data_IF_060051023093
#
_entry.id   IF_060051023093
#
_cell.length_a   1.000
_cell.length_b   1.000
_cell.length_c   1.000
_cell.angle_alpha   90.00
_cell.angle_beta   90.00
_cell.angle_gamma   90.00
#
_symmetry.space_group_name_H-M   'P 1'
#
loop_
_entity.id
_entity.type
_entity.pdbx_description
1 polymer ?
#
# COMPACT_ATOMS: atom_id res chain seq x y z
N UNK A 1 -4.47 33.50 -0.19
CA UNK A 1 -2.81 32.65 -0.03
C UNK A 1 -3.25 31.03 0.37
N UNK A 2 -3.90 30.79 1.53
CA UNK A 2 -4.39 29.30 1.72
C UNK A 2 -5.39 28.94 0.96
N UNK A 3 -6.33 29.76 0.14
CA UNK A 3 -6.81 28.32 -0.61
C UNK A 3 -6.58 28.04 -2.10
N UNK A 4 -5.53 28.94 -2.54
CA UNK A 4 -4.52 28.66 -3.54
C UNK A 4 -3.69 27.64 -3.27
N UNK A 5 -3.06 27.37 -1.88
CA UNK A 5 -2.07 26.46 -1.51
C UNK A 5 -3.08 24.91 -1.38
N UNK A 6 -4.36 25.27 -1.19
CA UNK A 6 -4.97 23.77 -1.27
C UNK A 6 -5.17 23.46 -2.47
N UNK A 7 -5.27 24.18 -3.66
CA UNK A 7 -5.04 23.55 -4.86
C UNK A 7 -4.07 23.74 -6.14
N UNK A 8 -3.17 24.60 -5.52
CA UNK A 8 -1.67 24.66 -6.38
C UNK A 8 -0.81 24.52 -5.42
N UNK A 9 -0.70 24.23 -4.30
CA UNK A 9 0.28 23.30 -3.60
C UNK A 9 0.72 22.02 -4.33
N UNK A 10 1.86 21.86 -4.43
CA UNK A 10 2.12 20.16 -5.16
C UNK A 10 2.13 19.20 -4.35
N UNK A 11 0.42 19.04 -4.48
CA UNK A 11 0.06 17.91 -3.26
C UNK A 11 0.25 16.37 -4.30
N UNK A 12 1.24 15.63 -3.88
CA UNK A 12 1.28 14.59 -4.77
C UNK A 12 -0.27 13.89 -4.85
N UNK A 13 -0.18 13.68 -6.26
CA UNK A 13 -1.15 12.86 -6.83
C UNK A 13 -1.57 11.84 -6.19
N UNK A 14 -2.65 11.37 -5.48
CA UNK A 14 -3.08 10.12 -4.99
C UNK A 14 -2.62 8.39 -5.54
N UNK A 15 -2.91 8.54 -7.04
CA UNK A 15 -2.55 7.59 -7.49
C UNK A 15 -0.89 7.74 -7.65
N UNK A 16 0.16 8.59 -7.61
CA UNK A 16 1.34 8.74 -8.04
C UNK A 16 2.15 8.23 -5.94
N UNK A 17 1.31 8.31 -5.25
CA UNK A 17 1.60 8.17 -3.66
C UNK A 17 1.48 6.76 -3.92
N UNK A 18 0.61 5.98 -4.20
CA UNK A 18 -0.49 4.45 -4.04
C UNK A 18 0.85 3.70 -5.34
N UNK A 19 1.08 4.25 -6.58
CA UNK A 19 2.33 3.57 -7.19
C UNK A 19 3.73 3.29 -6.35
N UNK A 20 4.09 4.43 -5.55
CA UNK A 20 5.25 4.46 -5.12
C UNK A 20 5.42 3.02 -3.89
N UNK A 21 3.92 3.54 -3.08
CA UNK A 21 3.95 2.27 -2.34
C UNK A 21 4.00 1.09 -2.85
N UNK A 22 3.17 0.82 -4.16
CA UNK A 22 3.02 -0.75 -4.70
C UNK A 22 4.57 -1.17 -5.12
N UNK A 23 5.29 -0.08 -5.70
CA UNK A 23 6.69 -0.53 -6.21
C UNK A 23 7.72 -0.62 -4.82
N UNK A 24 7.87 -0.35 -3.71
CA UNK A 24 8.77 -0.30 -2.81
C UNK A 24 9.08 -1.33 -2.03
N UNK A 25 10.55 -1.11 -2.17
CA UNK A 25 10.83 -2.77 -1.79
C UNK A 25 12.10 -1.97 -0.91
N UNK A 26 12.30 -3.33 0.61
CA UNK A 26 13.38 -2.96 1.71
C UNK A 26 14.75 -3.13 0.79
N UNK A 27 15.41 -2.28 0.66
CA UNK A 27 16.88 -1.54 0.22
C UNK A 27 17.90 -2.78 0.96
N UNK A 28 19.02 -2.93 0.20
CA UNK A 28 20.57 -3.43 0.82
C UNK A 28 21.30 -2.59 1.46
N UNK A 29 20.84 -3.54 3.05
CA UNK A 29 21.66 -2.34 4.04
C UNK A 29 20.55 -2.04 4.73
N UNK A 30 19.44 -1.60 4.33
CA UNK A 30 18.26 -1.03 5.07
C UNK A 30 17.75 -1.46 6.49
N UNK A 31 17.64 -1.50 7.85
CA UNK A 31 17.39 -2.25 8.88
C UNK A 31 15.79 -2.99 8.77
N UNK A 32 15.45 -3.75 9.49
CA UNK A 32 13.85 -3.97 9.02
C UNK A 32 13.37 -2.50 9.88
N UNK A 33 13.71 -1.74 11.09
CA UNK A 33 13.40 -0.69 11.51
C UNK A 33 12.87 0.38 10.38
N UNK A 34 13.63 1.03 10.00
CA UNK A 34 13.60 1.46 8.65
C UNK A 34 12.78 1.36 7.99
N UNK A 35 13.11 0.45 7.36
CA UNK A 35 11.74 -0.10 6.26
C UNK A 35 10.47 -0.53 6.96
N UNK A 36 10.49 -0.13 8.14
CA UNK A 36 9.05 -0.54 9.03
C UNK A 36 8.59 0.86 9.02
N UNK A 37 9.59 2.00 8.90
CA UNK A 37 9.00 3.30 9.03
C UNK A 37 8.77 3.94 7.73
N UNK A 38 9.53 3.47 6.71
CA UNK A 38 9.35 4.09 5.63
C UNK A 38 7.73 3.14 4.98
N UNK A 39 7.58 2.04 5.21
CA UNK A 39 5.91 1.43 4.51
C UNK A 39 5.27 2.27 5.48
N UNK A 40 5.18 2.03 6.53
CA UNK A 40 3.59 3.15 6.94
C UNK A 40 4.13 4.34 6.51
N UNK A 41 5.26 5.48 5.96
CA UNK A 41 4.42 6.37 5.84
C UNK A 41 4.02 6.62 4.40
N UNK A 42 4.70 5.70 3.50
CA UNK A 42 4.17 5.32 2.16
C UNK A 42 2.70 5.07 2.42
N UNK A 43 2.31 4.12 3.19
CA UNK A 43 0.79 3.66 3.28
C UNK A 43 0.07 4.83 3.87
N UNK A 44 0.46 5.54 4.48
CA UNK A 44 -0.44 6.34 4.98
C UNK A 44 -0.40 7.87 4.12
N UNK A 45 0.58 8.04 3.14
CA UNK A 45 0.42 9.32 2.37
C UNK A 45 -0.30 8.42 1.25
N UNK A 46 -0.60 7.20 1.02
CA UNK A 46 -1.15 6.96 -0.42
C UNK A 46 -2.49 6.55 0.10
N UNK A 47 -3.07 6.31 1.12
CA UNK A 47 -4.40 5.88 1.73
C UNK A 47 -5.10 7.18 2.52
N UNK A 48 -4.01 8.55 2.47
CA UNK A 48 -4.25 9.45 3.34
C UNK A 48 -5.57 9.87 3.32
N UNK A 49 -6.55 9.47 2.64
CA UNK A 49 -7.96 10.01 2.40
C UNK A 49 -8.92 8.93 3.10
N UNK A 50 -8.04 7.62 3.68
CA UNK A 50 -8.83 6.45 3.83
C UNK A 50 -8.67 7.02 5.39
N UNK A 51 -9.71 5.19 6.61
CA UNK A 51 -9.45 5.22 7.56
C UNK A 51 -7.86 5.00 7.62
N UNK A 52 -7.27 4.83 9.02
CA UNK A 52 -5.84 4.96 9.56
C UNK A 52 -5.86 2.99 9.69
N UNK A 53 -6.42 2.36 9.92
CA UNK A 53 -6.89 1.44 9.97
C UNK A 53 -6.53 0.54 8.67
N UNK A 54 -7.23 1.34 7.45
CA UNK A 54 -6.89 1.01 5.95
C UNK A 54 -5.45 1.00 5.84
N UNK A 55 -4.78 1.75 6.12
CA UNK A 55 -3.39 2.29 5.84
C UNK A 55 -2.04 1.38 6.18
N UNK A 56 -2.96 0.85 7.87
CA UNK A 56 -1.89 0.08 8.28
C UNK A 56 -2.38 -1.34 8.30
N UNK A 57 -3.34 -1.35 7.76
CA UNK A 57 -3.51 -3.09 7.30
C UNK A 57 -2.80 -3.71 5.47
N UNK A 58 -2.71 -2.43 5.11
CA UNK A 58 -2.10 -2.36 3.25
C UNK A 58 -0.35 -2.70 4.11
N UNK A 59 0.25 -1.74 4.91
CA UNK A 59 1.23 -1.39 5.35
C UNK A 59 2.30 -2.78 5.85
N UNK A 60 0.97 -3.90 6.44
CA UNK A 60 1.94 -5.00 6.67
C UNK A 60 1.96 -5.65 5.87
N UNK A 61 0.77 -6.06 5.00
CA UNK A 61 0.91 -7.04 4.27
C UNK A 61 2.46 -6.21 3.19
N UNK A 62 2.07 -4.93 2.52
CA UNK A 62 3.73 -4.46 1.75
C UNK A 62 5.10 -4.65 2.90
N UNK A 63 4.64 -4.34 3.97
CA UNK A 63 6.21 -4.48 5.09
C UNK A 63 6.52 -5.99 4.67
N UNK A 64 6.00 -7.11 4.31
CA UNK A 64 6.23 -8.44 4.47
C UNK A 64 6.12 -8.88 2.93
N UNK A 65 5.54 -8.70 1.80
CA UNK A 65 6.37 -8.78 0.68
C UNK A 65 7.55 -8.02 0.17
N UNK A 66 7.79 -6.77 0.38
CA UNK A 66 8.73 -6.00 0.34
C UNK A 66 9.96 -6.45 0.70
N UNK A 67 10.14 -7.68 2.24
CA UNK A 67 11.22 -7.71 1.89
C UNK A 67 12.37 -8.44 1.37
N UNK A 68 13.56 -7.61 1.52
CA UNK A 68 14.48 -8.65 0.87
C UNK A 68 15.16 -9.82 1.21
N UNK A 69 14.22 -10.50 2.37
CA UNK A 69 14.26 -12.08 2.74
C UNK A 69 12.81 -12.26 2.25
N UNK A 70 13.17 -13.30 1.08
CA UNK A 70 12.09 -13.99 0.44
C UNK A 70 11.27 -15.05 1.08
N UNK A 71 12.19 -15.51 2.59
CA UNK A 71 11.84 -16.73 2.83
C UNK A 71 10.49 -15.81 4.00
N UNK A 72 10.22 -14.75 4.26
CA UNK A 72 9.50 -13.86 5.20
C UNK A 72 8.14 -13.75 4.08
N UNK A 73 8.26 -14.00 3.11
CA UNK A 73 7.11 -13.76 2.16
C UNK A 73 6.25 -14.96 2.02
N UNK A 74 6.82 -16.36 2.45
CA UNK A 74 5.87 -17.26 2.62
C UNK A 74 4.72 -17.58 3.29
N UNK A 75 4.68 -16.55 4.14
CA UNK A 75 3.83 -16.93 5.06
C UNK A 75 2.10 -15.92 5.65
N UNK A 76 2.46 -14.80 4.16
CA UNK A 76 1.37 -13.64 4.77
C UNK A 76 0.34 -13.67 3.68
N UNK A 77 0.48 -14.95 2.76
CA UNK A 77 -0.76 -15.04 1.89
C UNK A 77 -1.66 -15.99 2.17
N UNK A 78 -2.24 -15.88 3.45
CA UNK A 78 -3.30 -16.59 4.04
C UNK A 78 -4.78 -15.68 4.50
N UNK A 79 -4.16 -14.02 4.35
CA UNK A 79 -5.52 -13.41 5.28
C UNK A 79 -6.10 -12.59 3.42
N UNK A 80 -5.76 -13.16 2.56
CA UNK A 80 -6.65 -11.95 1.68
C UNK A 80 -7.16 -12.95 0.57
N UNK A 81 -7.80 -13.65 0.73
CA UNK A 81 -9.05 -14.18 -0.48
C UNK A 81 -10.00 -13.91 -0.33
N UNK A 82 -10.29 -12.91 0.40
CA UNK A 82 -11.49 -12.72 0.81
C UNK A 82 -11.76 -10.79 0.41
N UNK A 83 -11.02 -9.99 0.25
CA UNK A 83 -11.90 -8.87 -0.03
C UNK A 83 -11.69 -8.30 -2.08
N UNK A 84 -11.52 -9.53 -2.76
CA UNK A 84 -11.74 -9.89 -4.21
C UNK A 84 -12.30 -10.87 -5.03
N UNK A 85 -13.25 -11.34 -3.57
CA UNK A 85 -14.47 -11.96 -4.08
C UNK A 85 -16.05 -11.38 -4.17
N UNK A 86 -16.09 -11.24 -5.11
CA UNK A 86 -17.36 -9.99 -5.06
C UNK A 86 -17.73 -9.14 -7.01
N UNK A 87 -17.33 -9.94 -8.01
CA UNK A 87 -18.18 -10.12 -9.18
C UNK A 87 -17.82 -10.86 -10.17
N UNK A 88 -18.76 -12.05 -9.37
CA UNK A 88 -19.19 -13.48 -10.34
C UNK A 88 -21.08 -13.37 -10.51
N UNK A 89 -21.01 -13.76 -11.56
CA UNK A 89 -22.54 -14.35 -12.30
C UNK A 89 -23.29 -13.00 -12.93
N UNK A 90 -23.65 -12.54 -14.03
CA UNK A 90 -24.13 -13.83 -14.72
C UNK A 90 -24.91 -13.40 -15.99
N UNK A 91 -23.97 -14.21 -17.47
CA UNK A 91 -25.41 -14.56 -18.87
C UNK A 91 -24.25 -14.98 -19.71
N UNK A 92 -24.84 -16.48 -20.00
CA UNK A 92 -25.46 -17.38 -20.40
C UNK A 92 -25.03 -17.26 -21.66
N UNK A 93 -24.69 -18.71 -22.08
CA UNK A 93 -24.84 -19.53 -23.16
C UNK A 93 -26.01 -18.78 -24.25
N UNK A 94 -25.01 -18.68 -25.67
CA UNK A 94 -25.81 -18.84 -26.96
C UNK A 94 -24.10 -18.88 -28.21
#
# INVERSE_FOLDING_TARGET
MQRLQERFGARELPAIAQGRFQDVQQEVGESLDDWSDQVLILATTAFRDLPYAYATEHAVTKFCHGLLDKEADKHVSLHITHINGGCDEHDEDI
#
